data_IF_581477415945
#
_entry.id   IF_581477415945
#
_cell.length_a   1.000
_cell.length_b   1.000
_cell.length_c   1.000
_cell.angle_alpha   90.00
_cell.angle_beta   90.00
_cell.angle_gamma   90.00
#
_symmetry.space_group_name_H-M   'P 1'
#
loop_
_entity.id
_entity.type
_entity.pdbx_description
1 polymer ?
#
# COMPACT_ATOMS: atom_id res chain seq x y z
N UNK A 1 12.30 3.99 -1.05
CA UNK A 1 12.64 2.98 -0.14
C UNK A 1 12.02 1.61 -0.72
N UNK A 2 12.74 0.19 -1.65
CA UNK A 2 12.03 -0.72 -1.83
C UNK A 2 12.13 -1.46 -0.58
N UNK A 3 11.24 -1.74 0.61
CA UNK A 3 11.43 -2.65 1.64
C UNK A 3 10.01 -3.61 0.67
N UNK A 4 10.14 -4.82 1.30
CA UNK A 4 8.69 -5.93 1.39
C UNK A 4 7.84 -4.94 1.62
N UNK A 5 6.18 -4.87 0.91
CA UNK A 5 5.35 -3.76 0.91
C UNK A 5 4.77 -4.04 1.79
N UNK A 6 4.52 -4.70 2.21
CA UNK A 6 3.88 -5.99 3.61
C UNK A 6 4.11 -5.24 5.17
N UNK A 7 5.52 -4.84 5.16
CA UNK A 7 6.03 -4.25 6.21
C UNK A 7 6.24 -2.73 6.41
N UNK A 8 6.10 -2.01 5.21
CA UNK A 8 6.41 -0.91 4.81
C UNK A 8 5.99 0.34 5.81
N UNK A 9 4.71 -0.03 6.03
CA UNK A 9 4.02 1.51 7.19
C UNK A 9 4.97 1.22 8.56
N UNK A 10 5.42 -0.16 8.95
CA UNK A 10 6.18 -0.54 10.06
C UNK A 10 7.44 -0.09 10.02
N UNK A 11 8.40 0.03 8.77
CA UNK A 11 9.46 0.62 8.71
C UNK A 11 9.39 1.83 8.62
N UNK A 12 8.45 2.41 7.91
CA UNK A 12 8.47 3.76 7.85
C UNK A 12 8.50 5.11 9.20
N UNK A 13 7.38 3.99 10.16
CA UNK A 13 7.03 4.50 10.95
C UNK A 13 8.52 4.45 11.92
N UNK A 14 9.24 3.70 12.07
CA UNK A 14 10.35 3.28 13.32
C UNK A 14 11.25 4.55 12.53
N UNK A 15 11.25 4.82 11.20
CA UNK A 15 12.44 5.42 10.33
C UNK A 15 11.97 7.10 10.72
N UNK A 16 10.81 7.53 11.14
CA UNK A 16 10.39 8.76 11.60
C UNK A 16 11.08 8.95 12.89
N UNK A 17 11.56 8.16 14.05
CA UNK A 17 12.01 8.11 15.11
C UNK A 17 13.60 8.18 15.16
N UNK A 18 14.51 7.78 13.89
CA UNK A 18 15.53 7.42 13.96
C UNK A 18 16.66 8.50 14.42
N UNK A 19 16.20 9.89 14.74
CA UNK A 19 16.90 10.89 15.54
C UNK A 19 16.71 10.69 16.62
N UNK A 20 16.04 10.35 17.67
CA UNK A 20 15.56 10.02 18.74
C UNK A 20 14.70 8.97 19.18
N UNK A 21 15.21 7.83 18.93
CA UNK A 21 14.61 6.59 19.06
C UNK A 21 14.41 6.33 20.71
N UNK A 22 13.26 5.61 21.07
CA UNK A 22 12.68 5.07 22.52
C UNK A 22 13.00 3.37 22.99
N UNK A 23 12.81 2.93 23.80
CA UNK A 23 12.84 1.66 23.84
C UNK A 23 11.77 0.54 23.64
N UNK A 24 10.70 1.80 23.40
CA UNK A 24 9.29 0.87 22.28
C UNK A 24 9.42 0.80 21.14
N UNK A 25 10.70 1.84 20.05
CA UNK A 25 10.73 1.73 18.79
C UNK A 25 11.52 1.15 18.86
N UNK A 26 12.71 0.55 19.69
CA UNK A 26 13.95 -0.55 19.22
C UNK A 26 12.89 -1.45 19.37
N UNK A 27 11.74 -2.20 20.34
CA UNK A 27 10.93 -2.90 20.48
C UNK A 27 10.21 -3.67 19.10
N UNK A 28 9.73 -2.66 18.51
CA UNK A 28 8.74 -2.38 17.01
C UNK A 28 10.20 -2.96 16.05
N UNK A 29 11.08 -2.13 15.82
CA UNK A 29 12.44 -2.24 14.75
C UNK A 29 12.70 -4.23 14.99
N UNK A 30 13.09 -4.53 16.24
CA UNK A 30 13.13 -6.03 16.62
C UNK A 30 11.82 -6.69 15.86
N UNK A 31 10.66 -6.24 16.23
CA UNK A 31 9.36 -7.42 15.88
C UNK A 31 9.55 -7.06 14.24
N UNK A 32 10.23 -6.19 13.55
CA UNK A 32 10.17 -6.14 12.31
C UNK A 32 11.04 -7.07 11.87
N UNK A 33 12.51 -7.55 12.43
CA UNK A 33 13.59 -8.23 12.13
C UNK A 33 12.84 -9.64 12.77
N UNK A 34 12.40 -10.24 13.61
CA UNK A 34 11.75 -11.25 13.40
C UNK A 34 10.78 -11.75 12.87
N UNK A 35 9.82 -11.12 12.07
CA UNK A 35 9.22 -11.19 10.89
C UNK A 35 10.15 -11.65 9.87
N UNK A 36 10.78 -10.92 9.75
CA UNK A 36 11.55 -10.78 8.07
C UNK A 36 12.52 -12.42 8.33
N UNK A 37 12.98 -12.86 9.74
CA UNK A 37 13.63 -13.92 10.28
C UNK A 37 12.44 -15.38 10.32
N UNK A 38 11.11 -14.86 10.34
CA UNK A 38 10.20 -16.22 10.32
C UNK A 38 9.48 -16.43 9.22
N UNK A 39 9.65 -15.19 8.15
CA UNK A 39 8.51 -14.85 6.73
C UNK A 39 10.23 -15.36 5.39
N UNK A 40 11.29 -15.83 5.38
CA UNK A 40 12.21 -15.57 4.44
C UNK A 40 11.25 -16.27 2.88
N UNK A 41 10.38 -17.14 3.00
CA UNK A 41 9.94 -17.73 1.67
C UNK A 41 8.84 -16.68 1.69
N UNK A 42 8.45 -15.46 2.16
CA UNK A 42 7.40 -14.63 1.65
C UNK A 42 7.71 -13.90 0.04
N UNK A 43 7.38 -13.56 -1.13
CA UNK A 43 7.41 -13.10 -1.58
C UNK A 43 6.35 -12.81 -2.68
N UNK A 44 6.87 -11.70 -3.83
CA UNK A 44 5.81 -11.03 -4.06
C UNK A 44 5.65 -11.72 -5.38
N UNK A 45 3.92 -12.52 -5.60
CA UNK A 45 3.93 -13.50 -6.75
C UNK A 45 3.23 -12.50 -8.07
N UNK A 46 3.79 -12.83 -9.20
CA UNK A 46 3.21 -12.26 -10.51
C UNK A 46 2.66 -13.51 -11.16
N UNK A 47 1.62 -13.71 -11.42
CA UNK A 47 0.77 -14.32 -12.34
C UNK A 47 0.97 -14.64 -13.73
N UNK A 48 1.10 -15.06 -14.35
CA UNK A 48 1.57 -14.69 -16.06
C UNK A 48 -0.05 -14.82 -16.68
N UNK A 49 -1.37 -15.63 -15.94
CA UNK A 49 -2.52 -15.32 -16.36
C UNK A 49 -3.01 -14.23 -16.38
N UNK A 50 -2.55 -12.80 -15.30
CA UNK A 50 -3.32 -12.16 -15.30
C UNK A 50 -3.73 -11.17 -16.22
N UNK A 51 -5.47 -10.55 -15.95
CA UNK A 51 -5.24 -9.24 -17.05
C UNK A 51 -4.40 -8.32 -16.66
N UNK A 52 -4.23 -7.50 -17.95
CA UNK A 52 -3.78 -6.19 -18.11
C UNK A 52 -4.55 -5.25 -17.14
N UNK A 53 -5.28 -4.83 -16.50
CA UNK A 53 -6.13 -4.22 -16.12
C UNK A 53 -5.41 -3.25 -15.06
N UNK A 54 -5.55 -2.19 -15.05
CA UNK A 54 -4.63 -1.20 -14.09
C UNK A 54 -6.09 -0.72 -12.88
N UNK A 55 -5.43 -1.24 -12.10
CA UNK A 55 -6.15 -0.72 -10.32
C UNK A 55 -5.42 -0.25 -9.62
N UNK A 56 -5.79 1.37 -9.35
CA UNK A 56 -4.84 1.47 -8.22
C UNK A 56 -5.63 2.33 -7.11
N UNK A 57 -5.44 1.86 -5.64
CA UNK A 57 -6.11 2.16 -4.51
C UNK A 57 -5.00 3.54 -3.57
N UNK A 58 -5.63 4.59 -3.67
CA UNK A 58 -5.48 5.52 -2.14
C UNK A 58 -6.22 5.94 -1.12
N UNK A 59 -5.08 5.43 -0.15
CA UNK A 59 -5.69 6.05 1.35
C UNK A 59 -4.51 7.22 1.95
N UNK A 60 -5.62 8.27 2.55
CA UNK A 60 -5.02 9.19 3.09
C UNK A 60 -4.98 9.44 4.48
N UNK A 61 -4.49 9.30 5.58
CA UNK A 61 -4.58 9.16 7.25
C UNK A 61 -4.88 10.57 7.66
N UNK A 62 -5.67 11.16 8.21
CA UNK A 62 -5.91 12.41 8.27
C UNK A 62 -5.11 12.43 9.79
N UNK A 63 -3.38 13.18 10.30
CA UNK A 63 -3.80 13.81 11.38
C UNK A 63 -2.64 12.51 11.69
N UNK A 64 -3.03 10.88 10.95
CA UNK A 64 -1.70 10.13 11.92
C UNK A 64 -0.72 10.41 12.76
N UNK A 65 -0.04 11.03 12.37
CA UNK A 65 1.21 11.85 13.46
C UNK A 65 0.67 12.28 14.50
N UNK A 66 0.44 11.93 15.74
CA UNK A 66 0.24 12.53 17.07
C UNK A 66 1.24 13.75 17.35
N UNK A 67 2.58 13.29 16.83
CA UNK A 67 3.43 14.24 17.12
C UNK A 67 3.14 15.55 15.88
N UNK A 68 3.22 15.42 15.05
CA UNK A 68 3.60 16.53 13.92
C UNK A 68 2.20 16.54 13.13
N UNK A 69 1.16 15.93 13.47
CA UNK A 69 -0.47 16.32 12.90
C UNK A 69 0.11 16.76 11.08
N UNK A 70 0.96 15.53 10.59
CA UNK A 70 1.26 15.39 9.37
C UNK A 70 -0.27 14.04 8.67
N UNK A 71 -0.34 14.51 7.83
CA UNK A 71 -1.35 13.57 6.90
C UNK A 71 0.39 12.67 6.00
N UNK A 72 0.05 11.01 6.06
CA UNK A 72 0.34 9.87 4.95
C UNK A 72 -0.23 10.04 3.97
N UNK A 73 -0.39 10.22 2.49
CA UNK A 73 -0.45 9.83 1.84
C UNK A 73 -0.07 8.68 1.31
N UNK A 74 -0.98 7.46 0.70
CA UNK A 74 -0.14 6.00 0.31
C UNK A 74 -1.23 5.75 -0.85
N UNK A 75 -0.14 5.28 -1.80
CA UNK A 75 -0.86 4.76 -2.90
C UNK A 75 -0.68 3.54 -3.18
N UNK A 76 -1.22 2.37 -3.74
CA UNK A 76 -0.66 1.15 -4.26
C UNK A 76 -1.64 0.38 -5.48
N UNK A 77 -0.83 0.22 -6.71
CA UNK A 77 -1.02 -0.12 -8.37
C UNK A 77 -0.91 -1.58 -8.64
N UNK A 78 -2.40 -1.93 -8.77
CA UNK A 78 -2.00 -3.34 -9.15
C UNK A 78 -2.45 -3.36 -11.28
N UNK A 79 -1.29 -4.09 -11.17
CA UNK A 79 -1.59 -4.86 -12.50
C UNK A 79 -2.23 -6.08 -13.13
N UNK A 80 -3.69 -6.09 -13.38
CA UNK A 80 -3.96 -7.77 -13.03
C UNK A 80 -4.91 -7.74 -11.47
N UNK A 81 -3.79 -8.98 -10.74
CA UNK A 81 -3.84 -9.08 -9.74
C UNK A 81 -2.32 -9.10 -8.82
N UNK A 82 -1.65 -8.46 -9.95
CA UNK A 82 0.13 -8.37 -9.42
C UNK A 82 0.12 -6.31 -8.69
N UNK A 83 1.02 -6.55 -7.87
CA UNK A 83 1.06 -5.72 -7.36
C UNK A 83 2.80 -5.13 -7.90
N UNK A 84 2.23 -3.63 -8.66
CA UNK A 84 3.75 -3.14 -9.99
C UNK A 84 3.97 -1.92 -8.80
N UNK A 85 3.58 -1.18 -8.13
CA UNK A 85 3.82 0.12 -7.98
C UNK A 85 3.36 0.75 -6.26
N UNK A 86 4.30 0.73 -5.03
CA UNK A 86 3.66 1.32 -4.04
C UNK A 86 4.46 2.34 -3.41
N UNK A 87 3.96 3.39 -2.51
CA UNK A 87 4.39 4.61 -2.29
C UNK A 87 3.46 4.93 -0.77
N UNK A 88 4.16 5.64 0.19
CA UNK A 88 3.98 5.91 1.38
C UNK A 88 4.70 7.27 1.42
N UNK A 89 3.69 8.54 1.56
CA UNK A 89 4.62 9.94 1.63
C UNK A 89 3.58 10.43 2.89
N UNK A 90 4.69 10.46 3.79
CA UNK A 90 4.55 11.60 4.60
C UNK A 90 4.11 13.09 4.14
N UNK A 91 3.64 13.43 4.10
CA UNK A 91 2.79 15.65 3.73
C UNK A 91 3.75 16.25 4.74
N UNK A 92 4.34 17.20 4.01
CA UNK A 92 5.21 18.45 4.75
C UNK A 92 4.51 19.55 4.86
N UNK A 93 4.19 19.35 6.39
CA UNK A 93 3.37 20.65 6.91
C UNK A 93 4.18 22.41 6.40
N UNK A 94 3.12 22.70 5.83
CA UNK A 94 3.15 24.35 5.91
C UNK A 94 4.02 24.57 4.52
N UNK A 95 3.18 25.31 3.55
CA UNK A 95 3.83 26.06 2.77
C UNK A 95 2.90 27.48 3.15
N UNK A 96 3.41 28.57 3.64
CA UNK A 96 2.26 29.94 3.57
C UNK A 96 1.82 30.77 2.59
N UNK A 97 2.21 29.66 1.55
CA UNK A 97 1.22 30.49 -0.11
C UNK A 97 0.04 29.55 -0.65
N UNK A 98 -0.91 30.65 0.63
CA UNK A 98 -2.37 29.38 0.21
C UNK A 98 -2.96 29.91 -1.26
N UNK A 99 -1.98 30.57 -2.26
CA UNK A 99 -2.47 30.85 -3.67
C UNK A 99 -2.33 29.86 -4.66
N UNK A 100 -1.03 29.28 -4.72
CA UNK A 100 -0.33 28.46 -6.04
C UNK A 100 -1.18 26.80 -5.31
N UNK A 101 -0.99 26.23 -4.22
CA UNK A 101 -1.44 25.15 -3.94
C UNK A 101 -3.09 24.88 -4.02
N UNK A 102 -3.94 25.86 -4.00
CA UNK A 102 -5.43 25.74 -4.46
C UNK A 102 -5.68 25.65 -5.66
N UNK A 103 -5.13 26.15 -6.71
CA UNK A 103 -5.10 26.33 -8.26
C UNK A 103 -4.20 24.89 -8.55
N UNK A 104 -3.25 24.18 -8.06
CA UNK A 104 -2.66 23.10 -8.47
C UNK A 104 -4.11 21.71 -7.70
N UNK A 105 -4.30 21.95 -6.74
CA UNK A 105 -5.29 21.25 -6.62
C UNK A 105 -6.62 21.34 -7.20
N UNK A 106 -7.15 22.60 -7.16
CA UNK A 106 -8.51 22.62 -8.52
C UNK A 106 -7.97 21.90 -9.83
N UNK A 107 -6.81 22.36 -10.38
CA UNK A 107 -6.40 21.72 -11.64
C UNK A 107 -6.22 20.55 -11.85
N UNK A 108 -5.76 19.99 -10.28
CA UNK A 108 -6.11 18.31 -10.69
C UNK A 108 -7.25 17.80 -10.25
N UNK A 109 -8.03 18.53 -9.62
CA UNK A 109 -9.44 17.65 -9.73
C UNK A 109 -10.06 17.92 -11.06
N UNK A 110 -10.19 18.80 -11.94
CA UNK A 110 -10.37 19.19 -13.07
C UNK A 110 -9.98 17.97 -13.95
N UNK A 111 -8.49 18.02 -13.85
CA UNK A 111 -8.23 17.10 -14.93
C UNK A 111 -8.77 15.36 -14.28
N UNK A 112 -8.91 15.02 -12.95
CA UNK A 112 -9.40 13.81 -13.12
C UNK A 112 -10.77 13.82 -12.96
N UNK A 113 -11.84 14.90 -13.07
CA UNK A 113 -13.21 15.30 -13.75
C UNK A 113 -13.04 14.90 -15.21
N UNK A 114 -12.35 15.59 -15.82
CA UNK A 114 -12.03 15.30 -17.60
C UNK A 114 -12.57 14.28 -17.84
N UNK A 115 -11.24 13.32 -17.14
CA UNK A 115 -10.79 11.68 -17.50
C UNK A 115 -11.69 11.09 -17.32
N UNK A 116 -12.30 11.35 -15.81
CA UNK A 116 -13.66 10.19 -15.41
C UNK A 116 -15.06 10.45 -16.70
N UNK A 117 -14.84 12.09 -17.02
CA UNK A 117 -16.11 12.19 -17.71
C UNK A 117 -15.90 11.70 -19.37
N UNK A 118 -14.57 11.29 -19.80
CA UNK A 118 -14.13 11.50 -20.74
C UNK A 118 -14.36 9.05 -20.87
N UNK A 119 -14.17 8.55 -19.60
CA UNK A 119 -14.50 7.29 -19.36
C UNK A 119 -12.79 6.89 -19.69
N UNK A 120 -11.80 7.50 -19.25
CA UNK A 120 -10.41 6.79 -19.28
C UNK A 120 -10.23 6.17 -18.13
N UNK A 121 -10.44 6.95 -16.56
CA UNK A 121 -10.66 6.73 -15.60
C UNK A 121 -11.64 6.35 -14.71
N UNK A 122 -12.32 5.49 -14.44
CA UNK A 122 -13.37 5.09 -13.10
C UNK A 122 -13.02 5.37 -11.91
N UNK A 123 -13.62 5.72 -10.92
CA UNK A 123 -13.50 6.48 -9.75
C UNK A 123 -14.39 5.16 -8.67
N UNK A 124 -14.16 4.73 -8.14
CA UNK A 124 -14.99 3.75 -7.29
C UNK A 124 -14.45 3.89 -5.96
N UNK A 125 -15.56 4.19 -5.04
CA UNK A 125 -15.55 4.22 -3.36
C UNK A 125 -15.16 2.81 -3.07
N UNK A 126 -13.88 2.58 -2.22
CA UNK A 126 -13.73 1.41 -1.99
C UNK A 126 -13.94 1.07 -0.50
N UNK A 127 -14.76 0.06 0.36
CA UNK A 127 -14.99 -0.13 1.43
C UNK A 127 -13.57 -0.31 2.43
N UNK A 128 -13.33 -0.07 3.48
CA UNK A 128 -11.76 -0.18 4.38
C UNK A 128 -11.52 -2.13 4.30
N UNK A 129 -12.85 -2.78 4.37
CA UNK A 129 -12.18 -4.25 4.42
C UNK A 129 -11.30 -4.52 3.22
N UNK A 130 -11.60 -3.93 1.66
CA UNK A 130 -11.30 -3.89 0.43
C UNK A 130 -9.97 -2.77 0.11
N UNK A 131 -10.13 -2.33 1.15
CA UNK A 131 -8.58 -1.09 0.29
C UNK A 131 -7.90 -1.60 0.98
N UNK A 132 -6.72 -2.26 -0.38
CA UNK A 132 -5.55 -2.10 -0.64
C UNK A 132 -3.99 -1.11 0.14
N UNK A 133 -4.67 -0.22 0.02
CA UNK A 133 -3.63 0.82 0.66
C UNK A 133 -3.39 0.86 2.24
N UNK A 134 -4.66 0.34 3.14
CA UNK A 134 -4.86 0.96 4.45
C UNK A 134 -3.42 0.01 5.32
N UNK A 135 -3.32 -1.28 4.50
CA UNK A 135 -1.82 -1.95 4.78
C UNK A 135 -0.33 -0.90 5.11
N UNK A 136 -0.20 0.36 4.16
CA UNK A 136 0.56 0.95 4.27
C UNK A 136 0.26 2.35 4.89
N UNK A 137 -1.12 2.46 5.73
CA UNK A 137 -1.54 3.62 6.37
C UNK A 137 -1.65 3.27 7.73
N UNK A 138 -2.23 2.34 8.12
CA UNK A 138 -2.68 1.80 9.54
C UNK A 138 -2.13 0.72 9.81
N UNK A 139 -2.21 1.17 11.41
CA UNK A 139 -2.04 -0.44 12.36
C UNK A 139 -2.95 -1.70 12.32
N UNK A 140 -2.62 -2.71 11.21
CA UNK A 140 -3.81 -3.48 11.26
C UNK A 140 -3.85 -4.74 12.37
N UNK A 141 -4.99 -5.06 12.70
CA UNK A 141 -5.11 -6.33 13.42
C UNK A 141 -4.52 -7.48 12.43
N UNK A 142 -4.20 -8.72 12.98
CA UNK A 142 -3.83 -9.88 12.50
C UNK A 142 -4.27 -10.23 11.18
N UNK A 143 -5.58 -10.71 11.59
CA UNK A 143 -6.44 -10.72 10.27
C UNK A 143 -6.44 -10.26 9.21
N UNK A 144 -6.45 -8.75 9.14
CA UNK A 144 -6.55 -7.53 8.65
C UNK A 144 -5.30 -7.61 7.45
N UNK A 145 -4.25 -8.03 8.10
CA UNK A 145 -2.75 -7.82 7.97
C UNK A 145 -2.48 -9.07 6.91
N UNK A 146 -3.24 -10.52 7.31
CA UNK A 146 -2.62 -11.58 6.13
C UNK A 146 -3.65 -11.50 5.36
N UNK A 147 -4.45 -10.46 5.32
CA UNK A 147 -5.60 -10.95 4.42
C UNK A 147 -5.13 -10.23 3.03
N UNK A 148 -5.24 -8.47 3.62
CA UNK A 148 -4.23 -7.40 1.96
C UNK A 148 -2.75 -7.68 1.96
N UNK A 149 -2.35 -8.36 2.94
CA UNK A 149 -0.44 -9.30 2.61
C UNK A 149 -1.27 -9.98 0.96
N UNK A 150 -2.19 -11.06 1.65
CA UNK A 150 -2.31 -11.96 0.06
C UNK A 150 -2.68 -11.34 -0.78
N UNK A 151 -3.76 -10.45 -0.82
CA UNK A 151 -4.06 -9.75 -1.98
C UNK A 151 -3.17 -8.55 -2.48
N UNK A 152 -2.52 -7.77 -2.00
CA UNK A 152 -1.13 -7.66 -2.14
C UNK A 152 0.17 -8.59 -3.38
N UNK A 153 -0.73 -10.09 -2.98
CA UNK A 153 0.20 -10.84 -3.54
C UNK A 153 1.72 -11.36 -3.08
N UNK A 154 1.67 -10.94 -1.24
CA UNK A 154 2.82 -11.24 -0.99
C UNK A 154 2.32 -12.28 -0.35
N UNK A 155 3.13 -13.47 -0.66
CA UNK A 155 2.95 -15.15 -0.69
C UNK A 155 3.79 -16.16 -0.34
N UNK A 156 3.74 -17.32 0.05
CA UNK A 156 4.96 -18.09 0.76
C UNK A 156 5.16 -18.59 -0.72
N UNK A 157 6.36 -18.42 -1.26
CA UNK A 157 7.00 -19.00 -2.18
C UNK A 157 7.35 -20.63 -2.72
N UNK A 158 7.66 -20.76 -1.85
CA UNK A 158 7.78 -22.67 -1.26
C UNK A 158 6.31 -23.41 -1.08
N UNK A 159 5.86 -24.18 -1.96
CA UNK A 159 5.07 -24.69 -1.99
C UNK A 159 4.17 -24.16 -3.36
N UNK A 160 4.31 -22.98 -3.93
CA UNK A 160 3.26 -23.40 -5.07
C UNK A 160 3.44 -24.34 -6.49
N UNK A 161 2.74 -25.33 -5.76
CA UNK A 161 2.41 -26.40 -6.55
C UNK A 161 2.05 -25.92 -7.86
N UNK A 162 2.20 -26.61 -9.02
CA UNK A 162 1.51 -26.46 -10.05
C UNK A 162 -0.15 -26.99 -10.53
N UNK A 163 -0.58 -26.99 -9.19
CA UNK A 163 -2.16 -27.54 -8.68
C UNK A 163 -3.00 -26.39 -8.88
N UNK A 164 -2.70 -24.91 -9.08
CA UNK A 164 -3.40 -23.83 -9.20
C UNK A 164 -3.37 -23.70 -10.86
N UNK A 165 -2.84 -24.28 -11.65
CA UNK A 165 -2.35 -24.52 -13.07
C UNK A 165 -3.21 -25.82 -13.95
N UNK A 166 -3.41 -26.32 -12.89
CA UNK A 166 -4.59 -27.38 -13.39
C UNK A 166 -5.96 -27.44 -13.48
N UNK A 167 -6.01 -26.60 -12.48
CA UNK A 167 -7.54 -26.30 -12.26
C UNK A 167 -8.24 -25.51 -13.57
N UNK A 168 -7.55 -25.00 -14.20
CA UNK A 168 -8.51 -24.43 -15.43
C UNK A 168 -8.10 -24.70 -16.84
N UNK A 169 -7.80 -25.83 -16.94
CA UNK A 169 -7.05 -26.40 -17.83
C UNK A 169 -8.32 -28.67 -18.43
N UNK A 170 -8.82 -28.21 -17.30
CA UNK A 170 -9.85 -29.54 -17.15
C UNK A 170 -11.76 -29.05 -17.43
N UNK A 171 -11.85 -27.66 -17.87
CA UNK A 171 -12.85 -27.79 -18.19
C UNK A 171 -13.37 -26.70 -18.86
N UNK A 172 -12.83 -27.28 -20.27
CA UNK A 172 -13.53 -27.07 -21.74
C UNK A 172 -13.32 -27.91 -22.87
#
# INVERSE_FOLDING_TARGET
MATRPDIQFAVCLCACYQASPSTSHCQVVKRNFRYLKFTPDLGLWYSSGSSLSLRGFSDADHAGCRIDRKSTSDTCQLLGTSLVSWSSRKQASKSPVLHSRTKHIDVRFQFLRDHYEKGDVDLVHVVTQNQLADIFTKPLEFGAFVRLRGELGVLQVEGVDNALIKGEIESQ
#
